data_IF_097052019695
#
_entry.id   IF_097052019695
#
_cell.length_a   1.000
_cell.length_b   1.000
_cell.length_c   1.000
_cell.angle_alpha   90.00
_cell.angle_beta   90.00
_cell.angle_gamma   90.00
#
_symmetry.space_group_name_H-M   'P 1'
#
loop_
_entity.id
_entity.type
_entity.pdbx_description
1 polymer ?
#
# COMPACT_ATOMS: atom_id res chain seq x y z
N UNK A 1 -30.41 22.13 3.85
CA UNK A 1 -30.48 21.35 2.76
C UNK A 1 -28.83 20.45 2.77
N UNK A 2 -29.35 19.46 3.36
CA UNK A 2 -28.36 17.94 3.68
C UNK A 2 -27.63 17.14 2.77
N UNK A 3 -26.64 18.23 2.32
CA UNK A 3 -25.72 16.97 1.20
C UNK A 3 -25.03 16.16 1.79
N UNK A 4 -25.71 14.78 2.08
CA UNK A 4 -24.57 13.25 2.22
C UNK A 4 -23.79 13.35 1.61
N UNK A 5 -22.61 13.21 1.44
CA UNK A 5 -21.44 13.35 0.94
C UNK A 5 -20.73 11.28 1.42
N UNK A 6 -21.49 10.76 1.06
CA UNK A 6 -21.42 9.22 1.19
C UNK A 6 -20.10 9.75 0.86
N UNK A 7 -19.33 8.77 1.49
CA UNK A 7 -17.76 8.38 0.78
C UNK A 7 -18.28 7.11 -0.31
N UNK A 8 -17.77 6.75 -1.75
CA UNK A 8 -18.14 6.02 -2.10
C UNK A 8 -17.29 4.60 -1.65
N UNK A 9 -17.15 3.95 -1.37
CA UNK A 9 -17.29 2.45 -1.26
C UNK A 9 -16.24 2.13 -2.71
N UNK A 10 -15.40 1.58 -2.82
CA UNK A 10 -14.76 0.87 -4.16
C UNK A 10 -16.16 0.68 -5.16
N UNK A 11 -16.55 0.99 -6.13
CA UNK A 11 -17.21 0.45 -6.86
C UNK A 11 -17.21 -1.15 -7.44
N UNK A 12 -18.48 -1.76 -6.48
CA UNK A 12 -18.29 -3.47 -7.10
C UNK A 12 -18.40 -3.15 -8.62
N UNK A 13 -17.80 -2.73 -9.37
CA UNK A 13 -17.95 -2.69 -10.63
C UNK A 13 -17.24 -4.21 -11.86
N UNK A 14 -17.75 -4.92 -12.21
CA UNK A 14 -17.48 -5.68 -13.61
C UNK A 14 -16.34 -7.08 -13.22
N UNK A 15 -16.72 -7.83 -12.07
CA UNK A 15 -16.37 -9.06 -11.64
C UNK A 15 -17.46 -9.77 -11.18
N UNK A 16 -18.77 -9.14 -11.00
CA UNK A 16 -19.90 -9.52 -10.35
C UNK A 16 -20.59 -10.88 -11.09
N UNK A 17 -20.17 -11.79 -11.82
CA UNK A 17 -20.68 -13.18 -12.19
C UNK A 17 -20.29 -13.99 -11.38
N UNK A 18 -18.77 -14.51 -11.76
CA UNK A 18 -18.35 -15.70 -11.04
C UNK A 18 -18.00 -15.44 -9.63
N UNK A 19 -17.86 -14.07 -9.28
CA UNK A 19 -17.62 -13.96 -7.54
C UNK A 19 -19.18 -14.20 -7.03
N UNK A 20 -20.29 -13.95 -7.55
CA UNK A 20 -21.77 -14.15 -7.28
C UNK A 20 -21.88 -15.21 -6.80
N UNK A 21 -21.44 -15.95 -8.46
CA UNK A 21 -21.95 -17.15 -8.19
C UNK A 21 -21.32 -18.53 -7.20
N UNK A 22 -19.73 -17.90 -6.78
CA UNK A 22 -19.41 -18.53 -5.63
C UNK A 22 -19.11 -18.13 -4.24
N UNK A 23 -20.65 -17.26 -4.15
CA UNK A 23 -20.71 -16.79 -2.85
C UNK A 23 -21.94 -17.11 -2.38
N UNK A 24 -23.19 -17.68 -3.29
CA UNK A 24 -24.38 -17.79 -3.22
C UNK A 24 -24.84 -18.98 -2.22
N UNK A 25 -23.86 -19.69 -1.26
CA UNK A 25 -24.90 -20.62 -0.41
C UNK A 25 -24.05 -20.06 0.87
N UNK A 26 -22.56 -20.04 1.27
CA UNK A 26 -22.09 -20.39 2.12
C UNK A 26 -21.80 -18.96 3.19
N UNK A 27 -22.68 -17.51 2.87
CA UNK A 27 -22.01 -16.18 3.37
C UNK A 27 -23.06 -15.54 4.02
N UNK A 28 -23.60 -15.78 4.32
CA UNK A 28 -24.80 -15.00 5.13
C UNK A 28 -24.49 -14.01 6.49
N UNK A 29 -23.22 -14.79 7.34
CA UNK A 29 -22.77 -14.37 8.14
C UNK A 29 -21.34 -13.96 7.91
N UNK A 30 -20.50 -12.64 8.67
CA UNK A 30 -19.59 -11.71 8.61
C UNK A 30 -18.14 -12.89 8.84
N UNK A 31 -18.73 -13.97 9.34
CA UNK A 31 -17.38 -14.75 9.80
C UNK A 31 -17.48 -15.93 8.56
N UNK A 32 -18.53 -16.38 8.20
CA UNK A 32 -18.60 -17.09 6.71
C UNK A 32 -17.73 -16.45 5.54
N UNK A 33 -18.29 -15.36 5.38
CA UNK A 33 -17.28 -14.05 4.36
C UNK A 33 -16.25 -14.25 4.69
N UNK A 34 -15.49 -14.42 6.07
CA UNK A 34 -14.09 -14.15 6.20
C UNK A 34 -13.63 -15.49 6.23
N UNK A 35 -13.75 -16.73 7.15
CA UNK A 35 -13.29 -18.04 6.38
C UNK A 35 -13.14 -18.08 4.87
N UNK A 36 -14.21 -17.68 3.86
CA UNK A 36 -14.26 -17.58 2.61
C UNK A 36 -13.04 -17.32 2.04
N UNK A 37 -12.79 -15.87 2.34
CA UNK A 37 -11.48 -15.29 1.91
C UNK A 37 -10.30 -15.51 2.32
N UNK A 38 -10.27 -15.89 3.38
CA UNK A 38 -8.86 -16.47 3.77
C UNK A 38 -8.78 -18.01 3.05
N UNK A 39 -9.55 -18.91 2.34
CA UNK A 39 -9.75 -20.03 1.67
C UNK A 39 -9.16 -19.69 0.57
N UNK A 40 -10.00 -18.50 -0.15
CA UNK A 40 -9.25 -18.20 -1.44
C UNK A 40 -7.98 -17.55 -1.38
N UNK A 41 -7.74 -16.93 -0.71
CA UNK A 41 -6.23 -15.98 -0.14
C UNK A 41 -5.08 -17.00 -0.07
N UNK A 42 -5.73 -18.48 0.62
CA UNK A 42 -4.45 -19.45 0.34
C UNK A 42 -4.20 -19.99 -0.69
N UNK A 43 -4.91 -20.01 -1.36
CA UNK A 43 -5.13 -20.87 -2.92
C UNK A 43 -4.29 -19.72 -3.61
N UNK A 44 -4.53 -18.66 -3.65
CA UNK A 44 -3.82 -17.82 -4.41
C UNK A 44 -2.28 -17.43 -4.19
N UNK A 45 -2.26 -17.52 -2.66
CA UNK A 45 -0.81 -17.29 -2.28
C UNK A 45 -0.19 -18.87 -2.31
N UNK A 46 -0.50 -19.93 -2.16
CA UNK A 46 -0.02 -21.06 -3.22
C UNK A 46 0.31 -21.12 -4.95
N UNK A 47 -0.16 -20.53 -5.17
CA UNK A 47 -0.07 -19.98 -6.71
C UNK A 47 1.09 -19.08 -7.34
N UNK A 48 0.73 -18.06 -6.24
CA UNK A 48 1.80 -16.99 -5.85
C UNK A 48 3.27 -17.64 -5.74
N UNK A 49 3.10 -18.56 -5.09
CA UNK A 49 4.75 -19.06 -4.52
C UNK A 49 5.50 -20.46 -5.41
N UNK A 50 4.54 -20.47 -6.01
CA UNK A 50 4.68 -21.58 -7.40
C UNK A 50 5.33 -20.76 -8.61
N UNK A 51 4.99 -19.96 -8.66
CA UNK A 51 4.93 -18.71 -9.89
C UNK A 51 6.22 -17.94 -9.43
N UNK A 52 6.34 -17.72 -8.19
CA UNK A 52 7.90 -16.79 -8.18
C UNK A 52 9.13 -17.15 -8.04
N UNK A 53 10.03 -16.18 -7.93
CA UNK A 53 11.12 -16.58 -7.42
C UNK A 53 11.64 -15.83 -6.13
N UNK A 54 12.81 -16.38 -5.42
CA UNK A 54 13.16 -15.74 -4.51
C UNK A 54 13.82 -14.35 -4.81
N UNK A 55 13.50 -13.34 -3.76
CA UNK A 55 14.04 -12.29 -4.36
C UNK A 55 15.67 -12.84 -3.63
N UNK A 56 16.71 -12.65 -4.10
CA UNK A 56 18.03 -12.52 -3.82
C UNK A 56 18.41 -12.00 -2.53
N UNK A 57 19.45 -12.42 -1.64
CA UNK A 57 20.16 -11.04 -1.16
C UNK A 57 21.25 -10.25 -1.91
N UNK A 58 20.94 -9.20 -1.17
CA UNK A 58 22.33 -8.10 -1.70
C UNK A 58 21.43 -7.81 -3.44
N UNK A 59 20.13 -8.71 -4.16
CA UNK A 59 19.97 -8.00 -5.18
C UNK A 59 19.56 -6.71 -5.75
N UNK A 60 19.46 -6.04 -4.49
CA UNK A 60 18.83 -4.45 -4.77
C UNK A 60 19.67 -3.63 -3.93
N UNK A 61 20.48 -2.23 -4.48
CA UNK A 61 21.15 -1.76 -3.38
C UNK A 61 20.17 -0.16 -2.95
N UNK A 62 19.76 0.27 -3.63
CA UNK A 62 18.81 1.21 -3.66
C UNK A 62 17.26 1.15 -4.06
N UNK A 63 16.60 1.45 -3.07
CA UNK A 63 15.48 1.72 -3.00
C UNK A 63 14.46 2.87 -3.00
N UNK A 64 13.21 3.34 -3.83
CA UNK A 64 12.17 4.20 -3.17
C UNK A 64 11.17 3.65 -3.43
N UNK A 65 10.49 3.93 -2.14
CA UNK A 65 9.12 3.72 -2.00
C UNK A 65 7.97 4.74 -1.91
N UNK A 66 7.35 4.42 -2.97
CA UNK A 66 5.98 5.61 -2.98
C UNK A 66 4.77 4.56 -2.88
N UNK A 67 4.53 5.79 -1.10
CA UNK A 67 3.12 5.19 -0.43
C UNK A 67 2.31 6.50 -1.06
N UNK A 68 1.05 5.83 -1.25
CA UNK A 68 0.35 7.13 -1.62
C UNK A 68 -0.39 7.76 -0.10
N UNK A 69 -0.47 7.17 0.74
CA UNK A 69 -0.80 7.18 1.80
C UNK A 69 0.37 6.61 3.33
N UNK A 70 0.60 7.41 4.33
CA UNK A 70 1.05 6.96 5.25
C UNK A 70 0.22 5.62 6.17
N UNK A 71 1.12 4.35 5.80
CA UNK A 71 0.70 3.22 6.41
C UNK A 71 1.23 1.85 4.74
N UNK A 72 0.56 2.09 3.64
CA UNK A 72 0.96 1.54 2.87
C UNK A 72 2.43 1.17 2.49
N UNK A 73 3.68 1.25 3.27
CA UNK A 73 4.71 1.08 2.59
C UNK A 73 5.19 0.54 4.18
N UNK A 74 4.26 0.37 5.20
CA UNK A 74 4.45 -0.96 6.50
C UNK A 74 3.84 -1.84 5.77
N UNK A 75 1.91 -1.72 5.56
CA UNK A 75 1.44 -2.78 5.00
C UNK A 75 1.82 -3.72 3.85
N UNK A 76 2.17 -3.25 3.01
CA UNK A 76 2.38 -3.61 1.38
C UNK A 76 3.60 -4.41 1.06
N UNK A 77 5.16 -3.96 1.88
CA UNK A 77 6.02 -3.79 1.65
C UNK A 77 6.77 -3.85 2.59
N UNK A 78 6.80 -3.46 3.84
CA UNK A 78 7.27 -3.29 5.25
C UNK A 78 8.66 -4.19 5.54
N UNK A 79 8.57 -5.50 5.40
CA UNK A 79 8.99 -6.79 5.81
C UNK A 79 10.24 -6.57 4.26
N UNK A 80 9.60 -6.52 3.18
CA UNK A 80 10.33 -6.23 2.23
C UNK A 80 11.89 -4.83 2.45
N UNK A 81 11.21 -4.15 3.02
CA UNK A 81 12.27 -2.77 3.35
C UNK A 81 13.00 -3.26 4.48
N UNK A 82 12.67 -3.43 5.32
CA UNK A 82 13.54 -3.98 6.42
C UNK A 82 14.76 -4.89 6.45
N UNK A 83 14.14 -5.94 5.05
CA UNK A 83 15.25 -7.16 5.10
C UNK A 83 15.93 -6.18 3.78
N UNK A 84 16.09 -5.63 2.92
CA UNK A 84 16.56 -4.21 2.12
C UNK A 84 17.82 -3.69 2.85
N UNK A 85 17.11 -3.14 3.88
CA UNK A 85 18.05 -2.27 4.72
C UNK A 85 18.84 -2.75 5.39
N UNK A 86 18.72 -3.97 5.97
CA UNK A 86 19.27 -4.82 6.80
C UNK A 86 20.35 -5.47 5.93
N UNK A 87 20.17 -6.15 4.53
CA UNK A 87 21.00 -6.33 3.64
C UNK A 87 21.81 -4.94 3.63
N UNK A 88 21.66 -4.30 3.85
CA UNK A 88 22.87 -2.74 2.98
C UNK A 88 21.86 -2.07 1.96
N UNK A 89 21.43 -2.26 1.87
CA UNK A 89 20.59 -1.48 0.94
C UNK A 89 19.78 0.09 1.25
N UNK A 90 20.73 1.57 0.85
CA UNK A 90 19.42 2.68 1.15
C UNK A 90 18.31 2.47 0.37
N UNK A 91 17.34 2.96 1.79
CA UNK A 91 15.56 3.00 1.21
C UNK A 91 15.76 4.22 1.63
N UNK A 92 14.81 4.97 0.91
CA UNK A 92 13.37 5.97 0.76
C UNK A 92 12.06 5.85 0.74
N UNK A 93 11.60 6.24 1.51
CA UNK A 93 10.34 6.33 1.66
C UNK A 93 9.68 7.98 1.22
N UNK A 94 8.87 8.01 -0.02
CA UNK A 94 8.06 8.84 0.09
C UNK A 94 6.49 8.56 -0.05
N UNK A 95 5.76 9.66 1.04
CA UNK A 95 4.25 9.71 1.07
C UNK A 95 3.66 10.56 0.23
N UNK A 96 2.64 10.31 -0.53
CA UNK A 96 2.03 11.05 -1.47
C UNK A 96 0.99 12.00 -1.15
N UNK A 97 0.34 11.85 -0.13
CA UNK A 97 -0.73 12.56 0.31
C UNK A 97 -0.74 12.51 2.16
N UNK A 98 -1.46 13.35 2.73
CA UNK A 98 -1.15 13.63 4.23
C UNK A 98 -2.08 12.51 5.20
N UNK A 99 -2.95 11.37 3.89
CA UNK A 99 -3.52 10.41 4.95
C UNK A 99 -4.80 11.15 5.36
N UNK A 100 -5.45 12.47 5.52
CA UNK A 100 -6.27 13.03 6.26
C UNK A 100 -7.75 12.74 6.24
N UNK A 101 -7.97 12.26 5.12
CA UNK A 101 -9.34 11.77 5.17
C UNK A 101 -9.70 9.76 5.74
N UNK A 102 -9.10 9.65 6.65
CA UNK A 102 -8.96 8.50 6.64
C UNK A 102 -10.67 8.11 7.82
N UNK A 103 -10.70 9.28 8.67
CA UNK A 103 -11.78 9.58 9.71
C UNK A 103 -12.33 10.48 8.90
N UNK A 104 -13.35 11.02 8.50
CA UNK A 104 -14.63 11.50 7.85
C UNK A 104 -15.32 12.07 8.14
N UNK A 105 -15.90 12.86 8.91
CA UNK A 105 -16.68 13.43 9.63
C UNK A 105 -16.78 12.94 11.47
N UNK A 106 -15.52 12.81 11.88
CA UNK A 106 -15.52 12.36 12.89
C UNK A 106 -15.39 13.85 13.82
N UNK A 107 -16.52 13.58 14.89
CA UNK A 107 -16.76 14.62 16.26
C UNK A 107 -15.71 15.11 16.58
N UNK A 108 -14.43 14.40 17.05
CA UNK A 108 -13.38 15.01 18.05
C UNK A 108 -12.46 15.14 17.47
N UNK A 109 -11.63 14.37 16.34
CA UNK A 109 -10.95 15.02 15.42
C UNK A 109 -10.54 15.44 13.99
N UNK A 110 -9.92 16.49 13.52
CA UNK A 110 -10.37 16.90 12.51
C UNK A 110 -9.36 16.29 11.26
N UNK A 111 -9.19 16.42 10.51
CA UNK A 111 -8.02 16.14 9.46
C UNK A 111 -7.13 16.47 9.31
N UNK A 112 -6.32 17.73 9.77
CA UNK A 112 -5.10 18.30 10.23
C UNK A 112 -4.81 17.38 11.80
N UNK A 113 -5.70 17.22 12.60
CA UNK A 113 -4.83 16.33 13.49
C UNK A 113 -4.77 14.77 13.35
N UNK A 114 -5.61 14.69 12.15
CA UNK A 114 -5.08 13.14 11.62
C UNK A 114 -4.24 12.90 10.77
N UNK A 115 -3.94 14.39 9.75
CA UNK A 115 -2.60 14.22 9.15
C UNK A 115 -1.44 14.52 9.79
N UNK A 116 -1.44 14.97 11.19
CA UNK A 116 -0.41 15.45 12.15
C UNK A 116 -0.04 13.88 12.87
N UNK A 117 -1.31 13.13 13.55
CA UNK A 117 -0.83 11.50 13.73
C UNK A 117 -0.30 10.79 12.70
N UNK A 118 -0.66 10.42 11.73
CA UNK A 118 -0.48 9.80 11.13
C UNK A 118 1.06 9.77 10.39
N UNK A 119 1.60 11.21 10.38
CA UNK A 119 2.78 11.88 10.35
C UNK A 119 3.94 11.14 10.94
N UNK A 120 3.18 11.39 12.39
CA UNK A 120 3.92 10.97 13.70
C UNK A 120 4.11 9.36 13.59
N UNK A 121 3.15 8.89 13.33
CA UNK A 121 2.81 7.36 13.28
C UNK A 121 4.21 6.76 12.22
N UNK A 122 3.64 7.33 11.29
CA UNK A 122 4.75 6.97 10.08
C UNK A 122 6.60 7.02 10.26
N UNK A 123 6.79 8.35 10.91
CA UNK A 123 8.36 8.52 11.24
C UNK A 123 8.36 7.69 12.85
N UNK A 124 7.30 6.88 13.51
CA UNK A 124 7.92 5.80 14.16
C UNK A 124 8.03 4.46 13.42
N UNK A 125 7.16 4.06 12.26
CA UNK A 125 6.93 3.19 11.45
C UNK A 125 8.22 2.91 10.65
N UNK A 126 8.76 3.81 9.79
CA UNK A 126 9.50 3.74 8.93
C UNK A 126 10.99 3.98 9.64
N UNK A 127 11.17 4.36 10.88
CA UNK A 127 12.53 3.90 11.84
C UNK A 127 12.74 2.62 12.15
N UNK A 128 11.72 1.89 12.60
CA UNK A 128 11.34 0.66 12.57
C UNK A 128 11.87 -0.10 11.51
N UNK A 129 11.50 0.28 10.47
CA UNK A 129 12.06 -0.40 9.59
C UNK A 129 13.64 -0.49 9.27
N UNK A 130 14.13 0.49 9.61
CA UNK A 130 15.43 1.06 9.48
C UNK A 130 15.70 2.31 8.40
N UNK A 131 14.52 2.84 8.22
CA UNK A 131 14.75 4.25 7.15
C UNK A 131 15.16 4.91 8.10
N UNK A 132 15.87 5.88 8.05
CA UNK A 132 16.24 6.96 8.35
C UNK A 132 15.46 8.44 8.75
N UNK A 133 14.74 8.97 9.32
CA UNK A 133 14.17 10.02 9.14
C UNK A 133 14.48 11.37 7.87
N UNK A 134 15.74 11.67 7.80
CA UNK A 134 16.35 12.45 6.62
C UNK A 134 16.06 11.51 5.31
N UNK A 135 15.56 10.71 5.32
CA UNK A 135 14.88 9.66 3.88
C UNK A 135 13.79 9.74 3.78
N UNK A 136 13.06 9.98 4.66
CA UNK A 136 11.65 10.30 4.02
C UNK A 136 10.88 11.56 4.20
N UNK A 137 10.09 11.39 3.48
CA UNK A 137 9.39 12.78 2.14
C UNK A 137 7.92 12.86 2.68
N UNK A 138 7.85 13.78 2.62
CA UNK A 138 6.07 13.92 2.49
C UNK A 138 5.25 14.68 1.29
N UNK A 139 4.68 14.70 0.39
CA UNK A 139 4.33 15.57 -0.38
C UNK A 139 2.92 16.66 -0.18
N UNK A 140 2.02 15.56 0.60
CA UNK A 140 1.10 16.63 0.81
C UNK A 140 0.69 16.73 0.22
N UNK A 141 -0.15 15.96 -0.44
CA UNK A 141 -1.38 16.08 -1.11
C UNK A 141 -2.65 15.75 -0.79
N UNK A 142 -3.81 16.45 -0.41
CA UNK A 142 -4.58 15.99 0.13
C UNK A 142 -5.32 14.71 -0.16
N UNK A 143 -5.74 13.84 0.58
CA UNK A 143 -5.69 12.27 0.67
C UNK A 143 -7.56 12.24 0.44
N UNK A 144 -7.20 11.59 -0.51
CA UNK A 144 -8.72 11.32 -1.22
C UNK A 144 -9.30 12.07 -2.73
N UNK A 145 -7.98 12.74 -3.04
CA UNK A 145 -8.38 13.84 -4.12
C UNK A 145 -7.01 13.25 -5.18
N UNK A 146 -6.08 12.77 -5.14
CA UNK A 146 -4.98 12.20 -6.15
C UNK A 146 -5.64 11.84 -7.55
N UNK A 147 -6.79 10.91 -7.83
CA UNK A 147 -7.70 10.84 -8.55
C UNK A 147 -8.41 12.00 -9.85
N UNK A 148 -8.61 13.12 -8.78
CA UNK A 148 -9.13 13.86 -9.14
C UNK A 148 -8.75 15.57 -9.32
N UNK A 149 -7.04 15.29 -8.80
CA UNK A 149 -6.17 16.68 -9.02
C UNK A 149 -6.38 17.22 -10.73
N UNK A 150 -6.01 17.96 -10.56
CA UNK A 150 -6.32 19.05 -12.06
C UNK A 150 -4.76 19.42 -12.49
N UNK A 151 -4.54 19.09 -13.93
CA UNK A 151 -3.38 19.01 -14.41
C UNK A 151 -1.98 20.10 -13.83
N UNK A 152 -2.56 20.83 -13.46
CA UNK A 152 -1.45 21.48 -12.55
C UNK A 152 -1.26 21.27 -11.47
N UNK A 153 -1.44 20.88 -10.70
CA UNK A 153 -1.18 20.37 -9.03
C UNK A 153 -0.75 18.65 -9.06
N UNK A 154 -1.07 17.89 -10.06
CA UNK A 154 -0.71 16.75 -10.79
C UNK A 154 0.68 17.17 -11.29
N UNK A 155 1.26 17.93 -11.97
CA UNK A 155 2.42 18.44 -12.72
C UNK A 155 3.48 18.76 -11.22
N UNK A 156 2.92 19.29 -10.76
CA UNK A 156 3.45 19.89 -9.41
C UNK A 156 4.11 18.40 -8.55
N UNK A 157 3.34 17.98 -8.61
CA UNK A 157 3.51 16.38 -7.52
C UNK A 157 5.09 15.57 -8.37
N UNK A 158 3.91 15.37 -9.66
CA UNK A 158 5.39 14.84 -10.81
C UNK A 158 6.52 15.62 -10.69
N UNK A 159 7.06 16.68 -10.81
CA UNK A 159 7.64 17.22 -10.97
C UNK A 159 9.12 17.07 -9.73
N UNK A 160 8.34 17.34 -7.94
CA UNK A 160 9.00 16.78 -6.92
C UNK A 160 9.57 15.21 -6.75
N UNK A 161 8.57 14.25 -7.80
CA UNK A 161 8.88 13.02 -7.76
C UNK A 161 10.08 12.69 -8.65
N UNK A 162 10.10 13.61 -9.46
CA UNK A 162 10.85 13.66 -10.95
C UNK A 162 12.10 13.96 -10.28
N UNK A 163 12.24 15.30 -9.62
CA UNK A 163 13.36 15.89 -8.87
C UNK A 163 14.13 15.05 -7.78
N UNK A 164 13.37 14.16 -6.66
CA UNK A 164 13.71 12.83 -6.32
C UNK A 164 14.40 12.10 -7.03
N UNK A 165 13.71 11.17 -7.94
CA UNK A 165 14.21 10.28 -8.91
C UNK A 165 15.70 10.56 -9.02
N UNK A 166 15.78 11.47 -9.71
CA UNK A 166 17.50 12.57 -10.17
C UNK A 166 18.06 12.33 -9.03
N UNK A 167 17.59 12.61 -7.90
CA UNK A 167 18.93 12.96 -6.89
C UNK A 167 19.51 11.51 -6.24
N UNK A 168 18.40 10.66 -6.33
CA UNK A 168 18.35 8.96 -5.65
C UNK A 168 18.64 8.08 -6.53
N UNK A 169 18.43 8.12 -7.90
CA UNK A 169 18.60 7.33 -9.24
C UNK A 169 18.67 5.64 -8.99
N UNK A 170 17.32 5.68 -7.84
CA UNK A 170 16.99 4.30 -7.10
C UNK A 170 17.13 3.49 -8.15
N UNK A 171 17.52 2.01 -7.99
CA UNK A 171 17.49 0.51 -8.77
C UNK A 171 16.19 0.24 -8.84
N UNK A 172 15.23 0.59 -7.91
CA UNK A 172 13.87 -0.15 -7.49
C UNK A 172 13.19 1.09 -7.06
N UNK A 173 11.78 1.09 -7.95
CA UNK A 173 10.93 1.53 -6.86
C UNK A 173 9.51 0.72 -6.53
N UNK A 174 9.31 0.67 -4.94
CA UNK A 174 8.11 -0.18 -4.48
C UNK A 174 7.24 0.86 -4.30
N UNK A 175 5.66 0.42 -5.10
CA UNK A 175 4.97 1.21 -5.03
C UNK A 175 3.55 -0.17 -5.08
N UNK A 176 2.27 0.31 -4.29
CA UNK A 176 1.19 -0.26 -4.21
C UNK A 176 0.97 -0.76 -6.05
N UNK A 177 0.08 -2.06 -5.49
CA UNK A 177 0.18 -2.56 -7.35
C UNK A 177 -1.22 -1.86 -7.82
N UNK A 178 -1.49 -1.69 -9.31
CA UNK A 178 -2.13 -1.09 -9.91
C UNK A 178 -3.51 -2.05 -9.83
N UNK A 179 -4.60 -1.29 -9.90
CA UNK A 179 -5.72 -1.48 -10.03
C UNK A 179 -6.30 -2.42 -8.76
N UNK A 180 -6.07 -2.46 -7.59
CA UNK A 180 -5.79 -3.42 -6.42
C UNK A 180 -7.05 -2.52 -5.56
N UNK A 181 -7.80 -1.87 -5.98
CA UNK A 181 -9.73 -1.44 -5.37
C UNK A 181 -9.01 0.24 -4.70
N UNK A 182 -8.01 0.76 -4.96
CA UNK A 182 -7.64 2.16 -4.70
C UNK A 182 -7.98 2.94 -5.62
N UNK A 183 -8.23 3.84 -5.73
CA UNK A 183 -8.23 4.98 -7.21
C UNK A 183 -6.88 5.33 -6.50
N UNK A 184 -6.54 5.87 -5.33
CA UNK A 184 -5.64 6.68 -4.70
C UNK A 184 -4.04 6.25 -5.45
N UNK A 185 -4.27 4.67 -4.99
CA UNK A 185 -3.51 3.41 -6.06
C UNK A 185 -2.84 3.98 -7.40
N UNK A 186 -3.84 3.99 -8.20
CA UNK A 186 -4.01 3.88 -9.30
C UNK A 186 -3.29 5.53 -9.88
N UNK A 187 -4.15 6.65 -9.31
CA UNK A 187 -3.31 7.88 -9.43
C UNK A 187 -1.84 8.27 -8.64
N UNK A 188 -1.51 7.29 -7.93
CA UNK A 188 0.23 7.69 -7.68
C UNK A 188 0.86 6.61 -8.85
N UNK A 189 0.18 5.52 -9.10
CA UNK A 189 0.97 5.02 -10.11
C UNK A 189 0.77 5.94 -11.30
N UNK A 190 -0.05 6.99 -12.05
CA UNK A 190 0.20 7.92 -12.72
C UNK A 190 1.20 8.81 -12.79
N UNK A 191 1.21 9.10 -11.74
CA UNK A 191 2.21 10.32 -11.19
C UNK A 191 3.65 9.75 -11.33
N UNK A 192 4.09 8.57 -10.88
CA UNK A 192 4.97 8.00 -11.04
C UNK A 192 5.76 8.06 -12.57
N UNK A 193 4.91 7.25 -13.11
CA UNK A 193 5.01 7.03 -14.67
C UNK A 193 5.58 8.45 -15.71
N UNK A 194 4.25 9.51 -15.32
CA UNK A 194 4.51 10.76 -15.44
C UNK A 194 6.18 11.44 -14.97
N UNK A 195 6.20 11.18 -13.73
CA UNK A 195 7.46 11.80 -13.16
C UNK A 195 8.89 11.37 -13.34
N UNK A 196 8.69 9.21 -14.08
CA UNK A 196 9.46 8.66 -14.76
C UNK A 196 9.97 9.42 -16.10
N UNK A 197 8.78 9.25 -16.99
CA UNK A 197 9.01 9.79 -18.05
C UNK A 197 9.90 11.77 -18.30
N UNK A 198 9.81 12.36 -17.63
CA UNK A 198 10.41 13.63 -16.95
C UNK A 198 11.83 13.41 -16.62
N UNK A 199 12.28 12.53 -15.64
CA UNK A 199 13.35 12.06 -15.32
C UNK A 199 14.16 11.55 -16.30
N UNK A 200 13.57 10.91 -17.34
CA UNK A 200 14.01 9.96 -17.99
C UNK A 200 15.17 8.78 -17.89
N UNK A 201 14.43 8.55 -16.29
CA UNK A 201 15.07 7.35 -15.69
C UNK A 201 13.62 5.82 -15.80
N UNK A 202 14.57 4.60 -15.94
CA UNK A 202 13.59 3.44 -16.33
C UNK A 202 14.27 2.28 -14.92
N UNK A 203 14.07 2.54 -13.61
CA UNK A 203 13.88 1.22 -12.87
C UNK A 203 13.20 0.66 -12.92
N UNK A 204 13.50 -0.57 -12.01
CA UNK A 204 12.76 -1.48 -11.78
C UNK A 204 11.29 -1.26 -11.01
N UNK A 205 10.11 -1.49 -11.57
CA UNK A 205 9.01 -1.25 -10.72
C UNK A 205 8.53 -2.92 -10.17
N UNK A 206 8.55 -2.19 -8.44
CA UNK A 206 7.84 -3.73 -7.91
C UNK A 206 6.79 -3.16 -7.03
N UNK A 207 5.68 -3.73 -7.73
CA UNK A 207 4.41 -3.60 -7.25
C UNK A 207 3.63 -4.42 -6.12
N UNK A 208 3.49 -3.52 -4.67
CA UNK A 208 3.39 -4.78 -3.99
C UNK A 208 1.05 -4.66 -3.31
N UNK A 209 0.75 -5.54 -3.00
CA UNK A 209 -0.45 -5.80 -2.94
C UNK A 209 -0.69 -5.12 -1.94
N UNK A 210 -1.92 -4.65 -1.37
CA UNK A 210 -2.32 -3.45 -0.68
C UNK A 210 -3.83 -3.86 -0.14
N UNK A 211 -4.96 -3.56 -1.12
CA UNK A 211 -6.32 -3.63 -0.94
C UNK A 211 -6.47 -5.21 -1.51
N UNK A 212 -5.70 -5.47 -2.71
CA UNK A 212 -6.09 -6.87 -3.34
C UNK A 212 -6.06 -7.57 -2.35
N UNK A 213 -5.13 -7.67 -1.42
CA UNK A 213 -5.25 -8.82 0.03
C UNK A 213 -6.59 -8.86 0.82
N UNK A 214 -7.59 -7.98 0.70
CA UNK A 214 -8.78 -7.70 1.13
C UNK A 214 -9.34 -8.27 0.33
N UNK A 215 -9.17 -8.36 -0.98
CA UNK A 215 -10.05 -8.91 -1.90
C UNK A 215 -9.15 -9.78 -2.76
N UNK A 216 -8.50 -11.20 -2.60
CA UNK A 216 -7.35 -11.77 -3.02
C UNK A 216 -7.64 -11.83 -4.65
N UNK A 217 -9.26 -11.85 -5.29
CA UNK A 217 -9.27 -12.23 -6.26
C UNK A 217 -8.56 -11.32 -7.74
N UNK A 218 -8.43 -9.65 -6.78
CA UNK A 218 -7.90 -8.88 -7.76
C UNK A 218 -6.49 -9.21 -8.13
N UNK A 219 -5.86 -9.99 -7.25
CA UNK A 219 -4.28 -10.45 -7.48
C UNK A 219 -4.14 -11.34 -8.41
N UNK A 220 -4.92 -11.95 -8.86
CA UNK A 220 -5.46 -12.96 -10.79
C UNK A 220 -4.61 -11.81 -11.70
N UNK A 221 -4.89 -10.64 -11.69
CA UNK A 221 -4.83 -9.35 -12.70
C UNK A 221 -3.04 -9.23 -12.30
N UNK A 222 -2.37 -9.12 -11.09
CA UNK A 222 -1.12 -8.59 -11.38
C UNK A 222 0.07 -10.15 -12.08
N UNK A 223 -0.70 -11.42 -11.18
CA UNK A 223 -0.58 -12.32 -11.62
C UNK A 223 0.20 -12.80 -13.15
N UNK A 224 -1.13 -12.51 -13.58
CA UNK A 224 -1.29 -12.44 -15.75
C UNK A 224 -0.30 -11.71 -16.14
N UNK A 225 -0.13 -10.24 -15.80
CA UNK A 225 0.04 -8.85 -16.25
C UNK A 225 1.62 -8.37 -15.85
N UNK A 226 2.29 -9.40 -14.93
CA UNK A 226 3.52 -8.73 -14.44
C UNK A 226 4.36 -9.59 -15.39
N UNK A 227 5.71 -9.05 -15.22
CA UNK A 227 7.37 -9.95 -16.25
C UNK A 227 7.63 -10.99 -15.43
N UNK A 228 7.04 -10.66 -14.01
CA UNK A 228 7.68 -11.62 -12.97
C UNK A 228 7.01 -11.59 -11.43
N UNK A 229 7.28 -12.91 -10.66
CA UNK A 229 6.42 -12.86 -9.42
C UNK A 229 8.11 -12.58 -8.14
N UNK A 230 8.30 -11.69 -7.52
CA UNK A 230 9.22 -11.69 -6.41
C UNK A 230 8.48 -12.35 -5.26
N UNK A 231 9.27 -13.30 -4.58
CA UNK A 231 9.10 -13.69 -3.07
C UNK A 231 10.12 -13.27 -2.10
N UNK A 232 10.00 -12.54 -1.10
CA UNK A 232 10.46 -11.90 -0.15
C UNK A 232 10.32 -12.93 1.28
N UNK A 233 11.07 -13.24 1.71
CA UNK A 233 10.95 -14.31 2.79
C UNK A 233 11.34 -13.41 4.60
N UNK A 234 10.58 -13.51 5.15
CA UNK A 234 10.36 -12.17 6.41
C UNK A 234 10.57 -13.35 7.56
N UNK A 235 11.21 -14.36 7.63
CA UNK A 235 11.41 -14.81 8.50
C UNK A 235 12.33 -14.13 9.53
N UNK A 236 13.56 -13.45 9.05
CA UNK A 236 13.90 -12.35 9.97
C UNK A 236 13.73 -10.66 10.47
N UNK A 237 13.02 -10.59 9.73
CA UNK A 237 11.90 -9.38 10.15
C UNK A 237 10.86 -9.45 10.34
N UNK A 238 10.05 -10.65 10.29
CA UNK A 238 8.49 -10.34 10.81
C UNK A 238 8.23 -9.78 11.68
N UNK A 239 8.49 -9.83 13.09
CA UNK A 239 8.83 -9.11 13.97
C UNK A 239 8.41 -7.47 13.95
N UNK A 240 9.98 -7.24 12.68
CA UNK A 240 10.02 -5.42 12.61
C UNK A 240 9.09 -5.08 12.19
N UNK A 241 8.11 -5.99 11.09
CA UNK A 241 7.11 -5.54 10.17
C UNK A 241 6.03 -5.63 10.94
N UNK A 242 5.68 -6.46 11.88
CA UNK A 242 4.44 -6.40 13.11
C UNK A 242 4.40 -5.00 13.68
N UNK A 243 5.77 -4.51 13.99
CA UNK A 243 5.76 -3.95 15.00
C UNK A 243 5.46 -2.13 14.05
N UNK A 244 6.02 -2.32 13.11
CA UNK A 244 5.91 -1.10 11.84
C UNK A 244 4.61 -1.16 11.33
N UNK A 245 3.99 -1.82 11.70
CA UNK A 245 2.42 -2.10 11.32
C UNK A 245 1.48 -1.27 12.26
N UNK A 246 1.84 -1.77 13.40
CA UNK A 246 0.94 -1.64 14.73
C UNK A 246 1.87 -0.04 15.13
N UNK A 247 2.63 0.64 14.65
CA UNK A 247 2.79 1.82 15.15
C UNK A 247 1.30 3.08 14.52
N UNK A 248 0.53 2.38 13.36
CA UNK A 248 -0.78 2.98 13.11
C UNK A 248 -1.49 2.41 13.54
N UNK A 249 -1.91 3.33 14.73
CA UNK A 249 -2.73 2.53 15.83
C UNK A 249 -3.97 3.52 15.15
N UNK A 250 -4.01 5.31 14.88
CA UNK A 250 -4.90 5.59 14.15
C UNK A 250 -6.15 4.73 12.94
N UNK A 251 -5.03 3.76 12.39
CA UNK A 251 -5.67 3.12 11.03
C UNK A 251 -6.29 1.77 12.05
N UNK A 252 -5.77 0.93 12.72
CA UNK A 252 -5.83 0.19 13.01
C UNK A 252 -6.97 -0.22 14.73
N UNK A 253 -6.73 0.91 14.93
CA UNK A 253 -7.12 1.08 16.80
C UNK A 253 -8.96 2.14 16.03
N UNK A 254 -10.01 2.09 17.01
CA UNK A 254 -11.38 2.93 16.89
C UNK A 254 -10.52 4.19 17.26
N UNK A 255 -10.85 5.61 16.91
CA UNK A 255 -10.60 6.62 17.83
C UNK A 255 -11.87 7.06 18.15
N UNK A 256 -11.89 7.41 19.83
CA UNK A 256 -13.37 7.60 20.28
C UNK A 256 -13.92 9.06 19.95
N UNK A 257 -15.19 8.79 19.78
CA UNK A 257 -16.24 8.18 20.17
C UNK A 257 -16.51 6.70 19.46
N UNK A 258 -15.80 6.65 18.05
CA UNK A 258 -15.82 5.73 17.27
C UNK A 258 -15.39 4.68 17.68
N UNK A 259 -16.22 3.14 17.59
CA UNK A 259 -15.54 2.13 18.11
C UNK A 259 -15.69 1.01 17.09
N UNK A 260 -15.01 1.80 15.63
CA UNK A 260 -14.34 0.93 14.46
C UNK A 260 -13.43 1.76 13.81
N UNK A 261 -12.30 0.47 14.22
CA UNK A 261 -11.28 1.28 13.29
C UNK A 261 -11.45 1.55 11.57
N UNK A 262 -10.56 2.56 11.65
CA UNK A 262 -10.69 2.99 9.76
C UNK A 262 -10.00 2.06 8.68
N UNK A 263 -9.59 0.87 9.31
CA UNK A 263 -8.78 0.06 8.40
C UNK A 263 -10.32 -1.17 8.91
N UNK A 264 -11.05 -2.07 8.03
CA UNK A 264 -11.32 -3.22 8.15
C UNK A 264 -11.35 -4.08 8.96
N UNK A 265 -11.77 -4.43 10.10
CA UNK A 265 -11.19 -5.39 11.44
C UNK A 265 -10.82 -7.02 10.71
N UNK A 266 -9.22 -6.97 11.03
CA UNK A 266 -8.81 -8.51 10.36
C UNK A 266 -7.78 -8.05 9.55
N UNK A 267 -7.93 -6.71 8.75
CA UNK A 267 -6.77 -6.29 7.64
C UNK A 267 -5.44 -6.80 7.86
N UNK A 268 -5.15 -6.07 9.07
CA UNK A 268 -3.54 -6.22 9.37
C UNK A 268 -3.39 -7.84 9.70
N UNK A 269 -4.05 -8.72 9.77
CA UNK A 269 -3.47 -9.90 9.94
C UNK A 269 -3.44 -10.25 8.62
N UNK A 270 -4.04 -10.07 7.33
CA UNK A 270 -3.49 -10.76 6.42
C UNK A 270 -2.14 -10.08 5.54
N UNK A 271 -1.49 -9.81 6.22
CA UNK A 271 0.23 -9.07 5.51
C UNK A 271 1.67 -9.58 7.25
N UNK A 272 0.58 -10.67 8.02
CA UNK A 272 1.51 -11.19 9.03
C UNK A 272 1.91 -12.20 8.42
N UNK A 273 2.25 -12.57 7.06
CA UNK A 273 3.01 -13.75 6.37
C UNK A 273 4.35 -13.76 6.78
N UNK A 274 4.73 -15.06 5.92
CA UNK A 274 6.09 -15.42 6.36
C UNK A 274 6.89 -14.75 5.08
N UNK A 275 6.25 -14.45 4.30
CA UNK A 275 6.49 -14.15 2.88
C UNK A 275 5.63 -12.81 2.32
N UNK A 276 6.06 -11.92 1.82
CA UNK A 276 5.48 -11.26 0.50
C UNK A 276 6.16 -11.37 -0.43
N UNK A 277 5.10 -10.71 -1.68
CA UNK A 277 5.11 -11.06 -2.87
C UNK A 277 5.02 -9.82 -3.72
N UNK A 278 6.30 -9.36 -4.49
CA UNK A 278 6.08 -8.43 -5.63
C UNK A 278 6.07 -8.87 -7.06
N UNK A 279 5.30 -8.09 -7.66
CA UNK A 279 5.20 -8.06 -9.19
C UNK A 279 6.05 -7.06 -9.60
N UNK A 280 6.78 -7.60 -10.53
CA UNK A 280 7.83 -7.01 -11.33
C UNK A 280 6.92 -6.39 -12.87
N UNK A 281 6.91 -5.52 -13.25
CA UNK A 281 6.17 -4.86 -14.16
C UNK A 281 7.08 -3.74 -15.56
#
# INVERSE_FOLDING_TARGET
MKDTHRQTRPSQGALSGLARVLTLGWSHTPRGRLLLRRAVARVIRSALRLRSRALPRNAVTSVLVVAPHPDDEAFGCGGTVARLVRDGASAHVVFVTDGSASHPGHPSVTALDIAGRRRAEARVATGILGVDWDRVSFLDAPDGTLARLDGGHARAIEERIAGMLERLAPEVILMPCRRDGSTEHDAAFALVAGALQRAKLMPRIFEFPVWSCWNPLMLLRPMITCRRIWRVDLREVRDVKARAMASYSSQTDPIPPETSPALPLGFASLFLGREEFLFET
#
